data_IF_619899375320
#
_entry.id   IF_619899375320
#
_cell.length_a   1.000
_cell.length_b   1.000
_cell.length_c   1.000
_cell.angle_alpha   90.00
_cell.angle_beta   90.00
_cell.angle_gamma   90.00
#
_symmetry.space_group_name_H-M   'P 1'
#
loop_
_entity.id
_entity.type
_entity.pdbx_description
1 polymer ?
#
# COMPACT_ATOMS: atom_id res chain seq x y z
N UNK A 1 24.15 -2.14 -12.37
CA UNK A 1 22.55 -2.88 -11.64
C UNK A 1 22.69 -3.51 -10.98
N UNK A 2 22.18 -3.10 -9.52
CA UNK A 2 21.68 -4.37 -9.10
C UNK A 2 20.21 -6.00 -9.38
N UNK A 3 20.69 -7.06 -8.72
CA UNK A 3 20.13 -8.00 -9.32
C UNK A 3 18.85 -7.42 -8.32
N UNK A 4 17.38 -7.86 -9.21
CA UNK A 4 16.05 -7.35 -8.41
C UNK A 4 15.70 -8.94 -8.00
N UNK A 5 15.24 -8.84 -6.57
CA UNK A 5 14.86 -9.57 -5.44
C UNK A 5 13.37 -9.12 -5.30
N UNK A 6 12.66 -10.72 -4.81
CA UNK A 6 11.94 -11.57 -3.99
C UNK A 6 12.54 -11.63 -2.58
N UNK A 7 11.47 -11.09 -1.74
CA UNK A 7 11.60 -11.72 -0.54
C UNK A 7 10.25 -11.73 0.04
N UNK A 8 10.32 -13.36 0.59
CA UNK A 8 9.21 -13.60 1.89
C UNK A 8 8.97 -12.85 2.81
N UNK A 9 8.21 -12.28 3.41
CA UNK A 9 7.72 -11.54 4.71
C UNK A 9 8.48 -12.16 5.99
N UNK A 10 8.04 -13.51 6.04
CA UNK A 10 8.11 -14.18 6.88
C UNK A 10 9.81 -14.73 7.01
N UNK A 11 10.43 -14.30 5.95
CA UNK A 11 12.28 -14.61 6.01
C UNK A 11 12.84 -12.73 5.85
N UNK A 12 11.89 -11.92 6.17
CA UNK A 12 12.49 -10.74 6.23
C UNK A 12 13.57 -10.49 7.19
N UNK A 13 14.84 -9.98 6.91
CA UNK A 13 16.00 -9.84 8.24
C UNK A 13 16.14 -8.16 7.69
N UNK A 14 16.70 -7.54 8.40
CA UNK A 14 17.22 -6.09 8.59
C UNK A 14 18.57 -5.89 7.42
N UNK A 15 17.99 -5.35 6.86
CA UNK A 15 19.80 -4.82 5.67
C UNK A 15 19.07 -5.70 4.68
N UNK A 16 18.02 -6.17 4.38
CA UNK A 16 17.75 -6.79 2.78
C UNK A 16 17.04 -5.95 2.21
N UNK A 17 16.79 -4.86 2.34
CA UNK A 17 16.69 -3.49 1.03
C UNK A 17 17.69 -2.82 0.92
N UNK A 18 18.39 -2.72 -0.53
CA UNK A 18 19.20 -2.79 -1.15
C UNK A 18 18.47 -1.19 -1.36
N UNK A 19 17.46 -0.99 -2.16
CA UNK A 19 17.04 -0.05 -2.70
C UNK A 19 16.97 1.18 -1.55
N UNK A 20 16.95 2.39 -1.82
CA UNK A 20 17.18 3.70 -1.63
C UNK A 20 15.82 4.07 -0.91
N UNK A 21 14.76 4.40 -2.23
CA UNK A 21 13.51 4.39 -1.91
C UNK A 21 12.25 2.91 -1.80
N UNK A 22 11.42 3.25 -0.85
CA UNK A 22 10.88 1.81 -0.81
C UNK A 22 9.09 2.80 -0.97
N UNK A 23 8.43 1.51 -1.40
CA UNK A 23 7.00 1.97 -1.76
C UNK A 23 6.20 0.93 -0.88
N UNK A 24 5.33 1.67 0.14
CA UNK A 24 4.42 0.97 0.88
C UNK A 24 2.78 0.40 -0.31
N UNK A 25 2.43 -0.60 -0.44
CA UNK A 25 1.40 -1.13 -1.18
C UNK A 25 -0.17 -0.23 -0.03
N UNK A 26 -1.09 0.26 -0.46
CA UNK A 26 -2.14 0.36 0.05
C UNK A 26 -2.73 -0.64 1.18
N UNK A 27 -2.67 -1.91 0.88
CA UNK A 27 -2.88 -2.69 2.04
C UNK A 27 -1.72 -2.94 3.20
N UNK A 28 -0.44 -2.32 3.15
CA UNK A 28 0.22 -2.25 3.76
C UNK A 28 -0.01 -1.22 4.52
N UNK A 29 0.09 0.20 4.39
CA UNK A 29 -0.34 0.86 4.76
C UNK A 29 -1.96 0.79 5.51
N UNK A 30 -2.91 0.27 5.45
CA UNK A 30 -3.79 0.09 6.22
C UNK A 30 -3.80 -0.98 7.01
N UNK A 31 -3.03 -1.78 7.38
CA UNK A 31 -2.39 -2.94 8.35
C UNK A 31 -1.22 -2.01 9.51
N UNK A 32 -0.38 -1.43 9.06
CA UNK A 32 0.24 0.05 9.73
C UNK A 32 0.11 0.62 10.22
N UNK A 33 -1.41 1.69 9.87
CA UNK A 33 -1.37 2.89 9.87
C UNK A 33 -2.92 3.55 10.33
N UNK A 34 -3.80 2.07 10.26
CA UNK A 34 -5.27 2.07 10.34
C UNK A 34 -5.92 1.40 11.36
N UNK A 35 -6.23 1.93 12.89
CA UNK A 35 -6.37 0.81 14.07
C UNK A 35 -8.11 0.64 14.10
N UNK A 36 -8.80 1.35 13.05
CA UNK A 36 -10.26 0.16 13.02
C UNK A 36 -10.10 -1.04 12.23
N UNK A 37 -8.86 -1.17 11.31
CA UNK A 37 -9.08 -2.83 10.91
C UNK A 37 -8.90 -3.95 11.66
N UNK A 38 -10.00 -3.96 11.71
CA UNK A 38 -10.48 -5.40 12.79
C UNK A 38 -10.39 -6.68 11.54
N UNK A 39 -10.14 -6.70 10.50
CA UNK A 39 -9.45 -8.10 9.59
C UNK A 39 -8.49 -7.81 9.59
N UNK A 40 -7.84 -7.45 10.81
CA UNK A 40 -6.37 -7.73 10.75
C UNK A 40 -5.68 -9.33 10.36
N UNK A 41 -4.24 -9.04 9.53
CA UNK A 41 -3.73 -10.23 9.51
C UNK A 41 -2.77 -11.04 10.70
N UNK A 42 -2.32 -11.91 10.68
CA UNK A 42 -1.71 -12.56 11.62
C UNK A 42 -0.81 -11.72 12.54
N UNK A 43 -0.74 -11.86 13.49
CA UNK A 43 -0.31 -11.05 14.48
C UNK A 43 1.80 -11.35 13.72
N UNK A 44 1.81 -12.27 13.39
CA UNK A 44 3.16 -12.53 12.56
C UNK A 44 3.55 -11.69 11.83
N UNK A 45 2.35 -11.54 10.48
CA UNK A 45 2.49 -10.68 9.45
C UNK A 45 2.70 -9.51 9.59
N UNK A 46 1.81 -8.33 10.87
CA UNK A 46 1.78 -7.61 11.48
C UNK A 46 3.57 -7.19 11.85
N UNK A 47 3.78 -7.88 13.02
CA UNK A 47 4.87 -7.92 13.47
C UNK A 47 6.16 -7.49 12.38
N UNK A 48 6.19 -8.43 11.26
CA UNK A 48 6.87 -8.21 10.26
C UNK A 48 6.54 -7.28 9.12
N UNK A 49 5.53 -6.68 9.28
CA UNK A 49 5.26 -5.04 8.46
C UNK A 49 6.47 -4.03 9.41
N UNK A 50 5.79 -4.18 10.50
CA UNK A 50 6.52 -3.73 11.66
C UNK A 50 8.54 -2.87 11.73
N UNK A 51 8.47 -4.51 11.46
CA UNK A 51 10.07 -4.70 11.44
C UNK A 51 10.55 -3.78 10.37
N UNK A 52 9.94 -4.26 8.93
CA UNK A 52 10.20 -3.51 7.32
C UNK A 52 10.14 -1.94 7.57
N UNK A 53 9.21 -1.48 8.32
CA UNK A 53 9.17 -0.38 8.41
C UNK A 53 10.11 0.63 9.27
N UNK A 54 10.14 -0.30 10.82
CA UNK A 54 11.35 0.08 12.02
C UNK A 54 12.22 0.61 10.90
N UNK A 55 12.91 -1.19 10.10
CA UNK A 55 14.29 -0.96 9.49
C UNK A 55 14.64 0.07 8.45
N UNK A 56 13.28 0.68 7.80
CA UNK A 56 13.58 1.89 6.80
C UNK A 56 13.76 2.92 6.99
N UNK A 57 13.05 3.25 8.41
CA UNK A 57 13.62 4.28 9.29
C UNK A 57 14.87 4.77 9.82
N UNK A 58 15.47 3.38 10.24
CA UNK A 58 17.01 2.95 10.81
C UNK A 58 18.02 3.35 9.80
N UNK A 59 17.45 3.15 8.94
CA UNK A 59 18.58 2.57 7.80
C UNK A 59 18.13 4.15 6.70
N UNK A 60 17.48 4.99 7.18
CA UNK A 60 17.08 6.33 6.32
C UNK A 60 16.36 6.31 4.61
N UNK A 61 16.15 4.85 4.31
CA UNK A 61 15.17 4.78 3.26
C UNK A 61 14.58 5.92 3.20
N UNK A 62 14.13 6.01 1.66
CA UNK A 62 12.69 7.06 0.91
C UNK A 62 11.90 6.45 1.16
N UNK A 63 10.73 6.94 2.22
CA UNK A 63 9.23 5.95 1.64
C UNK A 63 8.68 7.15 0.97
N UNK A 64 7.98 6.55 -0.53
CA UNK A 64 7.26 7.25 -1.01
C UNK A 64 5.67 6.68 -1.38
N UNK A 65 5.39 7.19 -1.25
CA UNK A 65 3.68 7.51 -1.50
C UNK A 65 2.96 8.40 -2.77
N UNK A 66 2.44 7.16 -3.49
CA UNK A 66 1.82 8.51 -4.70
C UNK A 66 0.24 8.31 -4.44
N UNK A 67 -0.17 9.33 -4.73
CA UNK A 67 -1.55 10.15 -4.97
C UNK A 67 -2.77 8.71 -5.16
N UNK A 68 -2.33 7.65 -6.26
CA UNK A 68 -2.91 6.93 -6.43
C UNK A 68 -3.21 5.62 -4.93
N UNK A 69 -2.03 5.70 -4.59
CA UNK A 69 -2.13 4.85 -2.99
C UNK A 69 -2.53 5.60 -2.34
N UNK A 70 -2.50 6.77 -2.03
CA UNK A 70 -3.29 7.66 -1.13
C UNK A 70 -5.02 7.73 -1.09
N UNK A 71 -5.47 7.96 -2.46
CA UNK A 71 -6.75 7.80 -2.87
C UNK A 71 -7.24 6.27 -2.53
N UNK A 72 -6.89 5.04 -2.60
CA UNK A 72 -7.05 3.84 -2.32
C UNK A 72 -7.44 3.46 -0.70
N UNK A 73 -5.58 3.95 -0.13
CA UNK A 73 -6.00 3.97 1.37
C UNK A 73 -7.39 4.71 2.14
N UNK A 74 -7.87 5.76 1.78
CA UNK A 74 -8.92 6.72 2.23
C UNK A 74 -10.30 5.54 1.75
N UNK A 75 -10.33 5.58 0.67
CA UNK A 75 -11.38 3.85 0.04
C UNK A 75 -11.41 2.97 1.02
N UNK A 76 -10.54 2.45 0.83
CA UNK A 76 -10.49 1.12 1.56
C UNK A 76 -10.72 1.39 3.44
N UNK A 77 -9.96 2.49 4.19
CA UNK A 77 -10.46 2.96 5.43
C UNK A 77 -11.58 3.79 5.42
N UNK A 78 -11.98 3.98 4.69
CA UNK A 78 -13.56 4.46 4.65
C UNK A 78 -14.98 3.05 5.02
N UNK A 79 -14.21 1.78 3.90
CA UNK A 79 -14.69 0.96 3.90
C UNK A 79 -14.79 -0.18 4.95
N UNK A 80 -13.81 -0.13 5.57
CA UNK A 80 -13.18 -0.62 6.85
C UNK A 80 -14.46 0.03 8.07
N UNK A 81 -14.43 1.44 8.03
CA UNK A 81 -15.15 2.44 9.20
C UNK A 81 -16.71 1.79 8.69
N UNK A 82 -17.07 1.94 7.40
CA UNK A 82 -18.66 1.78 7.38
C UNK A 82 -18.58 0.10 8.14
N UNK A 83 -18.15 -0.96 7.51
CA UNK A 83 -18.05 -2.20 8.30
C UNK A 83 -18.54 -2.18 9.52
N UNK A 84 -17.46 -1.67 10.10
CA UNK A 84 -17.49 -1.91 11.47
C UNK A 84 -18.87 -0.86 12.42
N UNK A 85 -18.88 0.37 11.68
CA UNK A 85 -20.09 1.56 12.09
C UNK A 85 -21.70 0.50 12.05
N UNK A 86 -21.75 -0.04 11.00
CA UNK A 86 -22.49 -1.51 10.15
C UNK A 86 -22.47 -2.55 11.69
N UNK A 87 -21.77 -3.60 11.87
CA UNK A 87 -21.75 -4.47 12.96
C UNK A 87 -21.93 -4.12 13.82
N UNK A 88 -21.14 -2.71 14.27
CA UNK A 88 -21.43 -1.95 16.10
C UNK A 88 -22.89 -1.50 16.04
N UNK A 89 -23.89 -1.50 15.13
CA UNK A 89 -25.35 -0.59 15.57
C UNK A 89 -26.10 -1.87 14.62
N UNK A 90 -25.76 -3.11 14.10
CA UNK A 90 -26.41 -3.86 13.50
C UNK A 90 -27.04 -3.45 12.43
N UNK A 91 -26.84 -3.19 11.31
CA UNK A 91 -26.84 -2.09 10.40
C UNK A 91 -26.72 -2.89 9.43
N UNK A 92 -27.16 -2.46 8.02
CA UNK A 92 -26.81 -2.19 6.47
C UNK A 92 -26.73 -0.95 5.70
N UNK A 93 -25.99 -0.45 6.28
CA UNK A 93 -25.78 1.18 5.65
C UNK A 93 -24.93 0.51 4.28
N UNK A 94 -25.15 1.20 2.72
CA UNK A 94 -24.38 1.76 2.04
C UNK A 94 -24.15 3.01 1.80
N UNK A 95 -22.17 3.21 1.82
CA UNK A 95 -21.55 4.31 1.75
C UNK A 95 -22.36 6.10 1.55
N UNK A 96 -23.47 5.84 0.59
CA UNK A 96 -24.32 7.10 0.74
C UNK A 96 -25.10 7.42 2.03
N UNK A 97 -25.80 6.35 2.47
CA UNK A 97 -26.44 6.53 3.47
C UNK A 97 -25.81 6.54 4.70
N UNK A 98 -24.50 6.23 4.96
CA UNK A 98 -23.35 6.10 5.82
C UNK A 98 -22.94 7.84 5.84
N UNK A 99 -22.63 8.24 5.07
CA UNK A 99 -22.13 10.22 4.80
C UNK A 99 -23.32 10.85 5.20
N UNK A 100 -24.56 10.23 5.56
CA UNK A 100 -25.52 11.01 6.43
C UNK A 100 -26.10 10.77 8.03
N UNK A 101 -24.95 9.72 8.23
CA UNK A 101 -24.82 9.41 9.96
C UNK A 101 -24.18 10.70 10.37
N UNK A 102 -24.96 10.79 11.82
CA UNK A 102 -24.30 12.13 12.60
C UNK A 102 -22.83 11.56 13.11
N UNK A 103 -22.55 10.45 13.31
CA UNK A 103 -21.15 10.03 13.60
C UNK A 103 -20.17 9.49 12.34
N UNK A 104 -20.73 10.20 11.17
CA UNK A 104 -19.82 10.03 10.04
C UNK A 104 -18.60 11.29 9.82
N UNK A 105 -18.47 12.51 10.29
CA UNK A 105 -17.54 13.15 10.32
C UNK A 105 -16.84 12.87 11.04
N UNK A 106 -16.25 12.01 12.42
CA UNK A 106 -15.76 11.39 12.98
C UNK A 106 -14.52 10.25 12.61
N UNK A 107 -15.11 9.65 11.84
CA UNK A 107 -14.82 8.72 10.98
C UNK A 107 -14.12 9.22 10.16
N UNK A 108 -14.93 10.09 9.13
CA UNK A 108 -13.54 10.82 8.07
C UNK A 108 -12.28 11.51 8.25
N UNK A 109 -13.00 12.22 9.74
CA UNK A 109 -11.82 13.40 10.18
C UNK A 109 -10.58 12.21 10.31
N UNK A 110 -11.02 11.05 11.40
CA UNK A 110 -9.83 10.22 11.78
C UNK A 110 -9.23 9.59 10.28
N UNK A 111 -9.87 9.14 9.50
CA UNK A 111 -8.86 8.71 8.28
C UNK A 111 -7.95 9.78 7.57
N UNK A 112 -8.82 11.16 7.71
CA UNK A 112 -7.96 12.10 7.13
C UNK A 112 -6.74 12.53 7.96
N UNK A 113 -6.82 12.81 9.04
CA UNK A 113 -5.76 12.59 10.00
C UNK A 113 -4.72 11.77 9.56
N UNK A 114 -4.92 10.55 9.68
CA UNK A 114 -4.07 9.91 8.95
C UNK A 114 -3.12 9.62 7.72
N UNK A 115 -4.12 10.53 6.41
CA UNK A 115 -3.42 10.47 5.34
C UNK A 115 -2.70 12.21 5.58
N UNK A 116 -2.83 12.90 6.22
CA UNK A 116 -1.75 14.24 7.20
C UNK A 116 -0.94 13.39 8.00
N UNK A 117 -0.75 12.93 8.33
CA UNK A 117 0.26 12.33 8.93
C UNK A 117 1.25 11.57 8.17
N UNK A 118 0.60 10.99 6.65
CA UNK A 118 1.77 10.35 5.63
C UNK A 118 2.84 11.32 5.53
N UNK A 119 2.19 13.08 5.04
CA UNK A 119 2.73 14.16 4.45
C UNK A 119 3.84 14.43 5.51
N UNK A 120 3.87 14.12 7.11
CA UNK A 120 5.21 14.20 8.01
C UNK A 120 5.61 13.57 7.55
N UNK A 121 5.67 12.07 7.18
CA UNK A 121 6.64 10.62 7.75
C UNK A 121 7.30 10.32 6.48
N UNK A 122 6.28 10.64 5.29
CA UNK A 122 6.35 9.94 3.50
C UNK A 122 6.32 10.69 3.01
N UNK A 123 7.20 10.84 1.85
CA UNK A 123 7.32 11.45 0.67
C UNK A 123 6.18 11.44 -0.10
N UNK A 124 5.26 12.07 -0.27
CA UNK A 124 3.98 12.05 -0.55
C UNK A 124 4.44 12.52 -2.26
N UNK A 125 4.40 12.02 -3.47
CA UNK A 125 4.51 12.22 -4.89
C UNK A 125 3.47 12.51 -5.73
N UNK A 126 3.87 13.45 -6.64
CA UNK A 126 2.31 13.22 -7.82
C UNK A 126 2.81 13.23 -8.84
N UNK A 127 3.02 11.97 -9.28
CA UNK A 127 3.65 11.07 -10.30
C UNK A 127 2.47 10.90 -11.25
N UNK A 128 3.42 12.18 -12.01
CA UNK A 128 2.97 11.88 -13.62
C UNK A 128 3.68 10.97 -14.46
N UNK A 129 2.61 9.98 -14.53
CA UNK A 129 3.44 8.91 -15.51
C UNK A 129 2.78 9.27 -16.76
N UNK A 130 3.71 8.63 -17.49
CA UNK A 130 3.56 8.39 -19.26
C UNK A 130 2.54 7.59 -19.51
N UNK A 131 1.24 7.59 -20.22
CA UNK A 131 -0.02 6.91 -20.83
C UNK A 131 0.69 5.64 -21.33
N UNK A 132 1.30 6.07 -22.72
CA UNK A 132 1.40 4.88 -23.19
C UNK A 132 2.30 3.81 -22.15
N UNK A 133 3.40 4.41 -21.88
CA UNK A 133 4.43 3.26 -20.90
C UNK A 133 3.54 2.60 -19.87
N UNK A 134 2.37 2.51 -19.61
CA UNK A 134 0.94 1.95 -19.12
C UNK A 134 0.63 0.78 -19.96
N UNK A 135 -0.08 1.24 -20.93
CA UNK A 135 -0.49 0.58 -21.61
C UNK A 135 0.18 -0.43 -22.56
N UNK A 136 1.70 0.12 -23.37
CA UNK A 136 2.30 -1.03 -22.95
C UNK A 136 3.22 -2.06 -22.00
N UNK A 137 2.61 -1.88 -20.69
CA UNK A 137 2.49 -2.92 -19.86
C UNK A 137 1.58 -3.51 -19.75
N UNK A 138 0.32 -3.30 -19.87
CA UNK A 138 -0.88 -3.63 -20.02
C UNK A 138 -0.75 -4.71 -21.11
N UNK A 139 -0.44 -4.59 -22.36
CA UNK A 139 -0.04 -5.49 -23.27
C UNK A 139 0.95 -6.63 -22.49
N UNK A 140 1.72 -6.70 -22.12
CA UNK A 140 2.90 -7.59 -21.51
C UNK A 140 2.44 -8.06 -20.48
N UNK A 141 2.09 -7.50 -19.36
CA UNK A 141 1.98 -7.86 -18.00
C UNK A 141 0.48 -9.00 -17.99
N UNK A 142 -0.37 -8.34 -18.09
CA UNK A 142 -1.39 -8.86 -18.63
C UNK A 142 -2.34 -9.45 -17.28
N UNK A 143 -3.11 -8.57 -16.76
CA UNK A 143 -3.71 -9.13 -15.29
C UNK A 143 -3.42 -8.12 -13.97
N UNK A 144 -2.79 -6.54 -14.15
CA UNK A 144 -2.68 -5.71 -12.94
C UNK A 144 -3.84 -4.96 -13.43
N UNK A 145 -4.47 -4.42 -12.11
CA UNK A 145 -5.49 -3.43 -12.48
C UNK A 145 -4.75 -2.14 -12.67
N UNK A 146 -5.44 -1.33 -13.01
CA UNK A 146 -4.67 0.56 -13.31
C UNK A 146 -4.02 0.87 -11.83
N UNK A 147 -4.19 0.70 -10.65
CA UNK A 147 -3.57 1.12 -9.54
C UNK A 147 -2.37 0.84 -9.81
N UNK A 148 -2.31 -0.69 -9.79
CA UNK A 148 -1.59 -1.97 -9.52
C UNK A 148 -0.26 -1.12 -11.21
N UNK A 149 -0.48 -1.04 -12.20
CA UNK A 149 -0.21 -0.61 -13.37
C UNK A 149 0.81 0.75 -12.80
N UNK A 150 0.13 1.40 -12.11
CA UNK A 150 0.94 2.66 -11.71
C UNK A 150 1.82 2.71 -11.09
N UNK A 151 1.77 1.68 -10.11
CA UNK A 151 2.52 1.62 -9.00
C UNK A 151 3.71 0.41 -9.27
N UNK A 152 3.42 -0.19 -10.24
CA UNK A 152 5.14 -0.76 -11.00
C UNK A 152 5.60 -0.08 -11.69
N UNK A 153 5.01 0.94 -12.65
CA UNK A 153 5.47 1.48 -13.46
C UNK A 153 5.99 2.84 -12.59
N UNK A 154 6.03 3.19 -11.39
CA UNK A 154 6.83 4.07 -10.62
C UNK A 154 8.27 3.63 -9.70
N UNK A 155 7.65 2.00 -9.32
CA UNK A 155 9.03 1.37 -8.58
C UNK A 155 10.14 0.82 -9.78
N UNK A 156 9.70 0.43 -10.99
CA UNK A 156 10.81 0.80 -12.12
C UNK A 156 11.35 1.92 -12.39
N UNK A 157 10.45 3.34 -12.51
CA UNK A 157 11.39 3.98 -12.60
C UNK A 157 12.15 5.12 -11.33
N UNK A 158 11.52 4.76 -10.30
CA UNK A 158 12.26 4.86 -9.12
C UNK A 158 13.52 3.97 -8.86
N UNK A 159 13.93 2.48 -9.23
CA UNK A 159 14.16 1.54 -8.78
C UNK A 159 14.02 1.16 -7.00
N UNK A 160 12.74 1.39 -6.98
CA UNK A 160 12.24 1.35 -5.66
C UNK A 160 12.05 0.03 -5.23
N UNK A 161 12.00 -0.29 -3.48
CA UNK A 161 11.48 -1.52 -3.41
C UNK A 161 10.11 -1.68 -3.02
N UNK A 162 9.23 -2.56 -3.57
CA UNK A 162 7.83 -2.86 -3.39
C UNK A 162 7.01 -3.38 -1.98
N UNK A 163 7.13 -3.05 -1.45
CA UNK A 163 6.45 -3.95 -0.12
C UNK A 163 4.77 -3.98 -0.14
N UNK A 164 4.44 -5.23 -0.14
CA UNK A 164 3.14 -5.51 -0.62
C UNK A 164 2.56 -7.07 -0.43
N UNK A 165 1.31 -7.02 -0.04
CA UNK A 165 0.59 -7.94 0.22
C UNK A 165 -0.58 -9.00 -0.51
N UNK A 166 -0.21 -8.22 -2.00
CA UNK A 166 -1.15 -8.37 -3.34
C UNK A 166 -0.72 -9.51 -3.91
N UNK A 167 -1.56 -10.59 -4.25
CA UNK A 167 -1.24 -11.79 -4.86
C UNK A 167 -0.87 -11.31 -6.29
N UNK A 168 -1.37 -10.17 -6.60
CA UNK A 168 -1.04 -9.78 -8.64
C UNK A 168 -0.19 -9.43 -8.93
N UNK A 169 0.83 -9.20 -8.31
CA UNK A 169 1.96 -8.87 -8.15
C UNK A 169 3.06 -10.15 -8.46
N UNK A 170 2.58 -10.99 -7.67
CA UNK A 170 3.68 -12.11 -8.21
C UNK A 170 3.43 -12.50 -9.73
N UNK A 171 2.69 -12.86 -10.45
CA UNK A 171 2.58 -13.13 -11.82
C UNK A 171 3.64 -12.05 -12.13
N UNK A 172 3.48 -11.00 -11.81
CA UNK A 172 4.60 -9.76 -12.60
C UNK A 172 5.92 -9.94 -12.12
N UNK A 173 6.12 -9.85 -11.49
CA UNK A 173 7.85 -10.62 -10.97
C UNK A 173 7.51 -12.12 -11.56
N UNK A 174 7.43 -13.10 -11.56
CA UNK A 174 7.52 -14.12 -12.91
C UNK A 174 8.06 -13.80 -14.38
N UNK A 175 7.72 -12.30 -14.51
CA UNK A 175 7.88 -12.13 -16.02
C UNK A 175 9.15 -10.73 -15.92
N UNK A 176 9.99 -10.99 -15.47
CA UNK A 176 11.70 -9.94 -15.14
C UNK A 176 11.20 -8.59 -14.66
N UNK A 177 10.72 -8.18 -13.96
CA UNK A 177 10.49 -7.29 -13.36
C UNK A 177 11.57 -6.07 -13.01
N UNK A 178 11.69 -5.11 -13.05
CA UNK A 178 12.78 -4.09 -13.15
C UNK A 178 12.99 -3.65 -11.49
N UNK A 179 12.29 -4.08 -10.40
CA UNK A 179 12.74 -3.92 -8.81
C UNK A 179 12.13 -5.00 -8.08
N UNK A 180 12.47 -4.56 -6.69
CA UNK A 180 12.65 -5.42 -5.82
C UNK A 180 11.30 -5.73 -5.27
N UNK A 181 10.71 -6.79 -4.87
CA UNK A 181 9.56 -6.80 -3.79
C UNK A 181 9.60 -7.70 -2.66
N UNK A 182 9.20 -7.35 -1.64
CA UNK A 182 9.00 -7.76 -0.55
C UNK A 182 7.27 -8.25 -0.30
N UNK A 183 6.79 -9.75 -0.16
CA UNK A 183 5.61 -10.04 -0.05
C UNK A 183 5.27 -11.48 0.57
N UNK A 184 4.54 -11.76 0.96
CA UNK A 184 4.05 -13.13 1.57
C UNK A 184 3.52 -14.09 0.69
N UNK A 185 3.92 -14.11 -0.25
CA UNK A 185 2.89 -15.24 -1.54
C UNK A 185 4.31 -16.23 -2.61
#
# INVERSE_FOLDING_TARGET
MGQKTFTEINNYRSGVIQENVVIFDTNILIDLFYPGNINRRSQQILNKLDDIYIDCLQQGKEIKIIIPIVSEFYNLAFKVALDNYNRNNGLRLKRKQFRKEPNFNIYNTGIISIIDNFSSQFKIEQYKFNYNNIVDKETKLLKLDFTDLIISTFCEEENACLVTLDKDFRKTFRRNLKFSIISNW
#
